data_IF_836924806341
#
_entry.id   IF_836924806341
#
_cell.length_a   1.000
_cell.length_b   1.000
_cell.length_c   1.000
_cell.angle_alpha   90.00
_cell.angle_beta   90.00
_cell.angle_gamma   90.00
#
_symmetry.space_group_name_H-M   'P 1'
#
loop_
_entity.id
_entity.type
_entity.pdbx_description
1 polymer ?
#
# COMPACT_ATOMS: atom_id res chain seq x y z
N UNK A 1 34.12 -0.07 -17.89
CA UNK A 1 32.48 -0.46 -17.79
C UNK A 1 31.96 1.01 -17.20
N UNK A 2 31.09 1.50 -17.84
CA UNK A 2 30.29 2.68 -17.30
C UNK A 2 29.36 2.75 -16.34
N UNK A 3 29.37 3.67 -15.81
CA UNK A 3 28.44 3.88 -14.70
C UNK A 3 26.88 3.53 -14.95
N UNK A 4 26.90 4.76 -16.32
CA UNK A 4 25.34 4.04 -16.99
C UNK A 4 24.78 2.90 -17.28
N UNK A 5 25.73 2.11 -17.38
CA UNK A 5 25.80 0.42 -17.81
C UNK A 5 25.60 -0.05 -16.29
N UNK A 6 26.16 0.29 -15.80
CA UNK A 6 25.70 -0.44 -13.84
C UNK A 6 24.69 0.11 -13.75
N UNK A 7 24.22 1.19 -13.58
CA UNK A 7 22.72 1.52 -13.70
C UNK A 7 21.60 0.97 -14.24
N UNK A 8 21.76 0.59 -15.15
CA UNK A 8 20.73 0.02 -16.39
C UNK A 8 21.04 -1.69 -16.01
N UNK A 9 22.33 -2.26 -15.60
CA UNK A 9 22.12 -3.57 -15.40
C UNK A 9 21.52 -4.00 -13.72
N UNK A 10 21.65 -2.93 -12.98
CA UNK A 10 21.16 -2.62 -11.69
C UNK A 10 19.01 -2.52 -11.65
N UNK A 11 19.07 -1.48 -12.27
CA UNK A 11 17.46 -1.55 -12.58
C UNK A 11 17.14 -2.72 -13.63
N UNK A 12 17.60 -3.33 -14.39
CA UNK A 12 17.03 -4.81 -14.99
C UNK A 12 16.79 -5.72 -13.85
N UNK A 13 18.03 -6.42 -13.36
CA UNK A 13 17.72 -6.80 -11.91
C UNK A 13 16.23 -6.86 -10.57
N UNK A 14 16.37 -5.38 -10.47
CA UNK A 14 15.37 -5.03 -9.85
C UNK A 14 13.97 -5.17 -10.44
N UNK A 15 13.86 -5.18 -11.66
CA UNK A 15 12.44 -4.99 -12.63
C UNK A 15 12.11 -6.85 -12.53
N UNK A 16 13.16 -7.70 -12.35
CA UNK A 16 13.41 -9.12 -13.04
C UNK A 16 12.71 -9.76 -11.24
N UNK A 17 13.51 -9.17 -10.05
CA UNK A 17 12.68 -9.92 -8.92
C UNK A 17 11.08 -9.19 -8.19
N UNK A 18 11.22 -8.07 -8.54
CA UNK A 18 9.59 -7.40 -8.68
C UNK A 18 8.90 -8.24 -9.61
N UNK A 19 8.95 -8.35 -10.78
CA UNK A 19 8.07 -9.75 -11.42
C UNK A 19 7.83 -10.60 -11.04
N UNK A 20 8.91 -11.20 -10.70
CA UNK A 20 8.91 -12.93 -10.04
C UNK A 20 7.90 -12.69 -8.94
N UNK A 21 8.00 -11.68 -8.48
CA UNK A 21 6.80 -11.75 -6.57
C UNK A 21 5.66 -11.03 -6.96
N UNK A 22 5.57 -10.24 -8.40
CA UNK A 22 3.80 -10.03 -8.59
C UNK A 22 3.60 -11.44 -9.19
N UNK A 23 3.81 -12.46 -9.99
CA UNK A 23 3.82 -13.41 -11.07
C UNK A 23 3.09 -14.74 -10.05
N UNK A 24 4.39 -14.62 -8.93
CA UNK A 24 4.10 -15.99 -7.53
C UNK A 24 3.14 -15.21 -7.01
N UNK A 25 2.60 -14.21 -6.39
CA UNK A 25 1.59 -14.10 -5.43
C UNK A 25 -0.07 -13.28 -6.46
N UNK A 26 0.62 -13.52 -7.76
CA UNK A 26 -0.53 -13.29 -8.52
C UNK A 26 -1.19 -11.76 -8.88
N UNK A 27 -0.27 -10.83 -7.98
CA UNK A 27 -0.34 -9.23 -7.88
C UNK A 27 -1.06 -8.90 -8.98
N UNK A 28 -2.18 -8.46 -9.17
CA UNK A 28 -2.50 -7.52 -10.59
C UNK A 28 -1.59 -5.95 -10.76
N UNK A 29 -0.79 -5.96 -11.86
CA UNK A 29 0.12 -5.18 -12.27
C UNK A 29 0.08 -3.61 -12.34
N UNK A 30 -1.18 -2.92 -11.86
CA UNK A 30 -2.05 -1.78 -11.50
C UNK A 30 -1.52 -1.56 -10.36
N UNK A 31 -1.62 -2.51 -9.37
CA UNK A 31 -0.60 -2.21 -8.06
C UNK A 31 0.62 -1.75 -8.08
N UNK A 32 1.31 -1.74 -9.23
CA UNK A 32 2.39 -0.84 -9.67
C UNK A 32 2.30 0.33 -9.63
N UNK A 33 1.20 0.85 -10.06
CA UNK A 33 0.21 2.14 -9.94
C UNK A 33 0.20 2.78 -8.91
N UNK A 34 0.58 2.26 -7.55
CA UNK A 34 0.25 2.86 -5.91
C UNK A 34 0.82 3.87 -6.09
N UNK A 35 0.64 4.54 -5.53
CA UNK A 35 1.84 5.93 -4.57
C UNK A 35 2.58 5.45 -3.77
N UNK A 36 2.33 4.73 -3.04
CA UNK A 36 3.39 4.07 -2.27
C UNK A 36 4.45 3.04 -2.56
N UNK A 37 4.35 2.40 -4.02
CA UNK A 37 5.41 1.75 -4.97
C UNK A 37 6.54 2.32 -5.09
N UNK A 38 6.89 3.45 -5.24
CA UNK A 38 8.69 4.45 -5.24
C UNK A 38 8.90 4.28 -4.33
N UNK A 39 7.85 5.23 -3.38
CA UNK A 39 8.46 5.12 -1.77
C UNK A 39 9.10 3.86 -0.90
N UNK A 40 8.68 2.08 -1.27
CA UNK A 40 9.31 1.24 -1.33
C UNK A 40 10.36 1.32 -1.67
N UNK A 41 10.63 1.19 -3.04
CA UNK A 41 11.75 0.97 -3.65
C UNK A 41 12.83 2.15 -3.62
N UNK A 42 12.41 3.73 -3.01
CA UNK A 42 13.42 4.39 -2.22
C UNK A 42 14.02 4.28 -0.99
N UNK A 43 13.11 3.75 0.24
CA UNK A 43 13.30 2.88 1.24
C UNK A 43 14.07 2.01 1.22
N UNK A 44 14.21 1.07 0.30
CA UNK A 44 14.96 0.07 0.34
C UNK A 44 16.46 0.58 -0.14
N UNK A 45 16.49 0.88 -0.71
CA UNK A 45 17.53 1.86 -1.77
C UNK A 45 18.26 2.35 -0.77
N UNK A 46 17.41 2.96 0.12
CA UNK A 46 18.54 4.18 1.60
C UNK A 46 18.45 3.22 2.78
N UNK A 47 17.71 2.20 2.95
CA UNK A 47 18.35 1.34 3.44
C UNK A 47 19.79 0.39 3.64
N UNK A 48 19.69 0.10 2.42
CA UNK A 48 21.53 -0.56 1.87
C UNK A 48 21.18 -1.94 2.53
N UNK A 49 22.15 -2.39 1.98
CA UNK A 49 21.93 -4.01 1.53
C UNK A 49 22.17 -5.09 3.07
N UNK A 50 21.79 -4.23 4.07
CA UNK A 50 21.61 -5.07 5.35
C UNK A 50 20.02 -5.10 5.81
N UNK A 51 19.39 -4.34 4.93
CA UNK A 51 18.18 -4.43 5.47
C UNK A 51 17.34 -5.94 5.27
N UNK A 52 16.60 -6.13 6.04
CA UNK A 52 15.96 -7.40 6.04
C UNK A 52 13.99 -7.09 5.48
N UNK A 53 13.42 -7.73 4.74
CA UNK A 53 12.69 -7.65 4.56
C UNK A 53 11.61 -8.17 6.08
N UNK A 54 10.16 -7.29 5.94
CA UNK A 54 9.85 -7.30 7.46
C UNK A 54 8.82 -8.49 7.00
N UNK A 55 9.09 -9.54 7.85
CA UNK A 55 8.26 -10.76 8.09
C UNK A 55 6.61 -10.55 7.82
N UNK A 56 6.14 -11.83 8.23
CA UNK A 56 4.56 -11.60 7.85
C UNK A 56 3.76 -11.57 9.43
N UNK A 57 4.59 -11.51 10.38
CA UNK A 57 4.32 -11.14 12.00
C UNK A 57 4.26 -9.64 12.46
N UNK A 58 5.36 -9.03 11.37
CA UNK A 58 5.64 -7.69 11.55
C UNK A 58 4.86 -6.81 10.81
N UNK A 59 4.32 -7.25 9.72
CA UNK A 59 3.16 -6.75 8.83
C UNK A 59 1.74 -6.81 8.84
N UNK A 60 0.91 -7.60 9.79
CA UNK A 60 -0.05 -8.02 10.02
C UNK A 60 -0.19 -7.69 11.71
N UNK A 61 0.75 -7.39 12.48
CA UNK A 61 0.63 -7.35 13.88
C UNK A 61 1.30 -5.43 14.20
N UNK A 62 2.77 -5.49 14.22
CA UNK A 62 2.79 -3.60 15.12
C UNK A 62 2.75 -3.05 13.92
N UNK A 63 3.45 -3.18 12.63
CA UNK A 63 3.19 -2.14 11.46
C UNK A 63 1.68 -2.07 11.07
N UNK A 64 1.07 -2.68 11.16
CA UNK A 64 -0.59 -2.70 10.91
C UNK A 64 -1.19 -1.56 12.01
N UNK A 65 -0.45 -1.88 13.26
CA UNK A 65 -0.81 -1.20 14.50
C UNK A 65 -0.50 0.18 13.74
N UNK A 66 0.48 0.63 13.50
CA UNK A 66 1.29 1.87 13.59
C UNK A 66 0.69 2.44 11.84
N UNK A 67 -0.18 1.92 11.23
CA UNK A 67 -0.81 2.34 9.85
C UNK A 67 -2.32 2.40 10.37
N UNK A 68 -2.75 1.54 11.64
CA UNK A 68 -4.16 1.90 12.29
C UNK A 68 -4.40 3.37 13.27
N UNK A 69 -3.07 3.77 13.92
CA UNK A 69 -3.16 4.81 14.63
C UNK A 69 -2.74 6.06 13.77
N UNK A 70 -2.06 6.24 12.66
CA UNK A 70 -1.53 6.98 11.31
C UNK A 70 -3.32 7.14 11.19
N UNK A 71 -4.09 6.74 10.33
CA UNK A 71 -5.46 6.89 10.34
C UNK A 71 -6.57 7.93 11.44
N UNK A 72 -6.25 6.95 12.54
CA UNK A 72 -6.69 7.24 13.45
C UNK A 72 -6.38 8.91 13.40
N UNK A 73 -5.43 9.29 13.84
CA UNK A 73 -5.03 10.40 13.74
C UNK A 73 -5.47 11.47 12.99
N UNK A 74 -5.56 10.81 11.19
CA UNK A 74 -6.20 12.02 10.16
C UNK A 74 -7.86 12.02 10.16
N UNK A 75 -8.35 10.71 10.80
CA UNK A 75 -9.62 10.77 10.88
C UNK A 75 -10.19 12.07 12.15
N UNK A 76 -9.36 12.11 13.34
CA UNK A 76 -9.45 13.33 14.66
C UNK A 76 -9.14 14.20 13.88
N UNK A 77 -7.86 14.74 12.98
CA UNK A 77 -7.88 16.22 12.37
C UNK A 77 -9.01 16.07 11.40
N UNK A 78 -9.54 15.49 10.83
CA UNK A 78 -10.77 15.44 10.24
C UNK A 78 -12.20 16.01 10.40
N UNK A 79 -12.44 15.26 12.12
CA UNK A 79 -13.62 15.88 13.08
C UNK A 79 -13.48 17.01 13.17
N UNK A 80 -12.66 17.99 13.75
CA UNK A 80 -12.34 19.17 13.97
C UNK A 80 -13.05 20.10 12.92
N UNK A 81 -13.09 19.92 11.77
CA UNK A 81 -14.01 20.77 10.29
C UNK A 81 -15.34 20.36 11.05
N UNK A 82 -15.89 19.48 11.21
CA UNK A 82 -17.40 18.90 11.61
C UNK A 82 -18.35 19.91 12.34
N UNK A 83 -17.32 21.00 13.23
CA UNK A 83 -18.87 21.72 13.70
C UNK A 83 -19.08 22.70 12.92
N UNK A 84 -18.26 23.02 11.66
CA UNK A 84 -18.59 24.00 10.48
C UNK A 84 -18.97 23.66 8.88
N UNK A 85 -18.98 21.97 8.85
CA UNK A 85 -19.12 21.79 7.78
C UNK A 85 -20.42 21.08 7.85
N UNK A 86 -20.81 20.34 9.02
CA UNK A 86 -21.31 19.25 9.54
C UNK A 86 -20.52 18.01 8.57
N UNK A 87 -21.36 16.99 8.68
CA UNK A 87 -21.16 15.28 7.90
C UNK A 87 -22.21 14.75 7.20
N UNK A 88 -21.89 14.69 6.14
CA UNK A 88 -22.91 13.33 5.78
C UNK A 88 -22.36 11.91 5.67
N UNK A 89 -22.75 11.36 6.04
CA UNK A 89 -22.06 10.03 5.70
C UNK A 89 -23.42 8.91 4.51
N UNK A 90 -22.87 8.81 3.49
CA UNK A 90 -23.86 8.02 2.48
C UNK A 90 -23.51 6.55 2.86
N UNK A 91 -24.55 5.81 2.98
CA UNK A 91 -23.99 4.41 2.58
C UNK A 91 -25.06 3.61 1.75
N UNK A 92 -24.33 2.76 1.11
CA UNK A 92 -24.63 1.83 -0.35
C UNK A 92 -24.16 0.55 0.01
N UNK A 93 -25.08 -0.37 -0.22
CA UNK A 93 -24.92 -1.65 -0.05
C UNK A 93 -25.32 -2.48 -1.10
N UNK A 94 -24.69 -3.44 -1.78
CA UNK A 94 -25.07 -4.53 -2.82
C UNK A 94 -24.33 -6.13 -2.30
N UNK A 95 -25.64 -6.71 -3.08
CA UNK A 95 -25.09 -8.37 -2.94
C UNK A 95 -24.78 -8.82 -4.29
N UNK A 96 -23.40 -9.22 -3.89
CA UNK A 96 -23.12 -10.08 -4.88
C UNK A 96 -23.40 -11.57 -4.73
N UNK A 97 -24.12 -11.61 -5.85
CA UNK A 97 -24.66 -13.33 -6.56
C UNK A 97 -23.90 -14.37 -6.77
N UNK A 98 -22.83 -13.78 -6.75
CA UNK A 98 -21.90 -15.18 -7.43
C UNK A 98 -21.48 -15.81 -5.70
N UNK A 99 -20.70 -14.76 -5.16
CA UNK A 99 -20.26 -15.38 -3.60
C UNK A 99 -21.07 -15.16 -2.66
N UNK A 100 -22.62 -14.54 -3.00
CA UNK A 100 -23.64 -14.35 -1.63
C UNK A 100 -22.93 -13.69 -0.91
N UNK A 101 -22.23 -13.01 -1.03
CA UNK A 101 -21.68 -11.61 -0.15
C UNK A 101 -22.63 -10.30 -0.37
N UNK A 102 -22.77 -9.84 0.96
CA UNK A 102 -23.40 -8.30 1.41
C UNK A 102 -22.34 -7.59 1.45
N UNK A 103 -21.91 -6.45 0.70
CA UNK A 103 -21.41 -5.02 1.31
C UNK A 103 -22.22 -4.27 1.61
N UNK A 104 -21.76 -3.56 2.13
CA UNK A 104 -21.96 -2.20 2.87
C UNK A 104 -20.49 -1.21 3.04
N UNK A 105 -21.07 -0.20 1.76
CA UNK A 105 -19.83 0.87 1.57
C UNK A 105 -20.68 2.18 2.48
N UNK A 106 -19.24 2.39 3.09
CA UNK A 106 -20.10 4.17 3.74
C UNK A 106 -19.06 5.27 2.76
N UNK A 107 -20.14 6.23 2.49
CA UNK A 107 -19.03 7.10 1.44
C UNK A 107 -19.44 8.65 2.58
N UNK A 108 -18.30 9.22 2.60
CA UNK A 108 -17.65 10.27 3.47
C UNK A 108 -17.62 11.44 2.11
#
# INVERSE_FOLDING_TARGET
>A
MTLKGMVNGTRHMLGRYVGKWFYDKGIPFDAANSPYFPPIVNAIQSAGPEVKPPTAYELSGPILDEEVEEVRNWIEEYKQSWPRTGITLMSDGWLNKVSIKEFHNFLA
#
